data_IF_073662922354
#
_entry.id   IF_073662922354
#
_cell.length_a   1.000
_cell.length_b   1.000
_cell.length_c   1.000
_cell.angle_alpha   90.00
_cell.angle_beta   90.00
_cell.angle_gamma   90.00
#
_symmetry.space_group_name_H-M   'P 1'
#
loop_
_entity.id
_entity.type
_entity.pdbx_description
1 polymer ?
#
# COMPACT_ATOMS: atom_id res chain seq x y z
N UNK A 1 9.19 66.63 -24.58
CA UNK A 1 7.79 65.24 -24.89
C UNK A 1 8.50 64.32 -24.85
N UNK A 2 8.40 63.29 -23.76
CA UNK A 2 8.64 62.11 -24.20
C UNK A 2 7.37 60.69 -24.52
N UNK A 3 6.97 60.43 -25.54
CA UNK A 3 6.19 59.59 -25.87
C UNK A 3 5.71 58.79 -25.11
N UNK A 4 4.95 57.90 -24.82
CA UNK A 4 4.49 56.35 -23.82
C UNK A 4 4.91 55.53 -24.70
N UNK A 5 5.92 54.00 -23.68
CA UNK A 5 6.67 53.22 -24.00
C UNK A 5 5.33 52.28 -24.71
N UNK A 6 5.39 52.09 -25.71
CA UNK A 6 4.59 50.86 -26.12
C UNK A 6 5.26 49.19 -25.80
N UNK A 7 4.36 48.77 -24.76
CA UNK A 7 4.07 47.80 -24.12
C UNK A 7 4.37 46.52 -25.23
N UNK A 8 5.43 45.45 -25.76
CA UNK A 8 5.05 44.27 -26.31
C UNK A 8 4.34 43.38 -25.81
N UNK A 9 3.32 42.99 -26.66
CA UNK A 9 2.63 41.63 -26.10
C UNK A 9 3.45 40.50 -25.64
N UNK A 10 3.33 40.41 -24.45
CA UNK A 10 4.33 38.78 -24.19
C UNK A 10 3.57 37.87 -25.00
N UNK A 11 4.09 37.25 -25.62
CA UNK A 11 3.97 35.76 -26.46
C UNK A 11 4.00 34.68 -25.05
N UNK A 12 2.74 34.45 -25.08
CA UNK A 12 2.64 33.06 -24.32
C UNK A 12 2.81 32.08 -25.34
N UNK A 13 4.06 31.43 -25.00
CA UNK A 13 4.05 30.74 -25.73
C UNK A 13 3.80 29.02 -25.44
N UNK A 14 3.14 28.56 -25.95
CA UNK A 14 2.43 27.44 -25.23
C UNK A 14 2.47 25.88 -24.94
N UNK A 15 3.97 26.20 -24.74
CA UNK A 15 4.86 24.94 -24.53
C UNK A 15 4.72 24.43 -23.16
N UNK A 16 4.42 25.28 -22.28
CA UNK A 16 3.45 24.94 -20.80
C UNK A 16 2.38 24.16 -20.77
N UNK A 17 1.71 23.68 -21.20
CA UNK A 17 0.42 23.51 -21.68
C UNK A 17 1.01 21.58 -21.86
N UNK A 18 1.60 21.79 -22.86
CA UNK A 18 1.89 20.31 -23.57
C UNK A 18 2.86 19.64 -22.54
N UNK A 19 3.62 20.17 -21.40
CA UNK A 19 4.94 19.70 -20.34
C UNK A 19 3.80 19.49 -19.76
N UNK A 20 3.16 20.10 -19.12
CA UNK A 20 2.03 19.77 -17.61
C UNK A 20 1.29 18.21 -18.64
N UNK A 21 0.65 18.15 -19.36
CA UNK A 21 -0.15 16.67 -19.88
C UNK A 21 0.93 15.87 -19.83
N UNK A 22 1.91 15.97 -20.32
CA UNK A 22 3.36 14.64 -20.41
C UNK A 22 3.13 14.35 -19.14
N UNK A 23 3.82 15.16 -18.53
CA UNK A 23 3.98 15.14 -16.79
C UNK A 23 2.53 13.99 -15.85
N UNK A 24 1.35 14.78 -16.23
CA UNK A 24 0.38 13.66 -15.59
C UNK A 24 0.09 12.80 -16.32
N UNK A 25 0.25 12.51 -17.60
CA UNK A 25 0.02 10.60 -18.09
C UNK A 25 1.24 10.39 -17.81
N UNK A 26 2.27 10.75 -18.01
CA UNK A 26 3.65 9.71 -17.06
C UNK A 26 3.22 9.68 -15.46
N UNK A 27 2.96 10.53 -14.95
CA UNK A 27 2.30 10.22 -13.45
C UNK A 27 1.50 9.26 -13.28
N UNK A 28 0.37 9.42 -13.92
CA UNK A 28 -1.14 8.17 -14.32
C UNK A 28 -0.15 7.28 -14.78
N UNK A 29 -0.08 6.86 -15.79
CA UNK A 29 1.12 5.64 -16.31
C UNK A 29 1.91 5.08 -15.30
N UNK A 30 2.93 5.37 -14.45
CA UNK A 30 3.62 4.82 -12.96
C UNK A 30 2.73 4.66 -12.05
N UNK A 31 1.41 5.14 -12.17
CA UNK A 31 0.50 4.88 -10.68
C UNK A 31 -0.33 3.51 -10.95
N UNK A 32 -0.98 3.61 -12.33
CA UNK A 32 -1.03 2.35 -12.89
C UNK A 32 -0.45 1.22 -13.00
N UNK A 33 0.76 1.20 -13.36
CA UNK A 33 2.04 -0.30 -13.36
C UNK A 33 2.20 -0.34 -11.81
N UNK A 34 2.52 0.89 -10.89
CA UNK A 34 2.48 0.35 -9.31
C UNK A 34 1.58 -0.17 -9.42
N UNK A 35 -0.11 -0.09 -9.20
CA UNK A 35 -1.34 -0.81 -8.59
C UNK A 35 -0.92 -2.20 -9.34
N UNK A 36 -0.64 -2.00 -10.66
CA UNK A 36 -0.51 -3.49 -11.06
C UNK A 36 0.33 -4.68 -10.88
N UNK A 37 1.52 -4.20 -10.32
CA UNK A 37 2.80 -4.62 -9.65
C UNK A 37 1.88 -5.41 -8.09
N UNK A 38 0.83 -4.77 -7.67
CA UNK A 38 0.46 -5.41 -6.07
C UNK A 38 -0.45 -6.08 -6.41
N UNK A 39 -0.66 -7.04 -7.54
CA UNK A 39 -1.51 -7.68 -7.37
C UNK A 39 -1.40 -9.04 -7.45
N UNK A 40 -2.10 -9.97 -7.42
CA UNK A 40 -1.73 -11.46 -7.23
C UNK A 40 -0.93 -11.72 -8.12
N UNK A 41 -2.22 -11.21 -9.66
CA UNK A 41 -1.26 -12.16 -10.68
C UNK A 41 0.08 -11.67 -11.14
N UNK A 42 0.39 -10.53 -10.85
CA UNK A 42 1.78 -9.86 -11.14
C UNK A 42 3.20 -10.39 -9.74
N UNK A 43 2.89 -10.86 -8.94
CA UNK A 43 3.37 -11.15 -7.90
C UNK A 43 3.59 -12.59 -8.02
N UNK A 44 2.62 -13.52 -8.72
CA UNK A 44 2.58 -14.84 -8.43
C UNK A 44 3.43 -15.56 -10.26
N UNK A 45 3.20 -14.78 -11.31
CA UNK A 45 3.62 -14.63 -12.87
C UNK A 45 4.87 -14.30 -13.24
N UNK A 46 5.44 -13.39 -12.24
CA UNK A 46 6.84 -12.56 -12.67
C UNK A 46 7.15 -11.78 -11.53
N UNK A 47 6.96 -11.45 -10.18
CA UNK A 47 8.01 -11.11 -9.00
C UNK A 47 8.44 -12.25 -8.84
N UNK A 48 7.73 -12.71 -7.94
CA UNK A 48 7.93 -14.24 -7.16
C UNK A 48 9.11 -15.41 -8.25
N UNK A 49 8.92 -15.76 -9.17
CA UNK A 49 9.57 -16.26 -10.14
C UNK A 49 10.90 -15.70 -10.66
N UNK A 50 10.86 -14.60 -10.70
CA UNK A 50 12.31 -13.34 -10.95
C UNK A 50 12.91 -13.38 -9.33
N UNK A 51 12.17 -13.64 -8.47
CA UNK A 51 12.83 -13.13 -6.86
C UNK A 51 12.84 -13.84 -5.91
N UNK A 52 13.46 -15.58 -6.36
CA UNK A 52 13.54 -16.51 -5.82
C UNK A 52 13.80 -16.22 -4.09
N UNK A 53 12.86 -16.86 -3.00
CA UNK A 53 13.86 -17.19 -1.65
C UNK A 53 14.98 -17.47 -1.93
N UNK A 54 15.82 -16.62 -0.81
CA UNK A 54 17.19 -17.42 -0.37
C UNK A 54 17.42 -18.23 0.40
N UNK A 55 18.24 -19.03 -0.13
CA UNK A 55 17.79 -20.67 0.97
C UNK A 55 18.40 -20.78 2.26
N UNK A 56 19.43 -19.62 2.85
CA UNK A 56 19.42 -19.77 3.57
C UNK A 56 19.03 -18.64 4.50
N UNK A 57 17.74 -18.02 4.38
CA UNK A 57 16.88 -17.12 5.01
C UNK A 57 15.67 -17.45 5.38
N UNK A 58 15.59 -17.25 6.58
CA UNK A 58 13.56 -18.02 6.94
C UNK A 58 12.98 -16.76 6.84
N UNK A 59 11.55 -17.14 6.07
CA UNK A 59 10.87 -16.03 5.75
C UNK A 59 9.80 -16.18 6.59
N UNK A 60 9.00 -15.33 7.51
CA UNK A 60 7.86 -15.46 8.22
C UNK A 60 6.60 -14.18 8.17
N UNK A 61 5.67 -14.41 8.17
CA UNK A 61 4.62 -13.49 7.47
C UNK A 61 3.65 -13.38 8.79
N UNK A 62 2.94 -12.23 8.79
CA UNK A 62 1.63 -12.15 9.08
C UNK A 62 0.41 -11.50 8.85
N UNK A 63 -0.45 -11.68 8.25
CA UNK A 63 -1.51 -10.44 7.43
C UNK A 63 -2.66 -10.27 8.77
N UNK A 64 -2.76 -8.95 8.41
CA UNK A 64 -3.37 -8.36 8.91
C UNK A 64 -5.26 -8.31 8.71
N UNK A 65 -6.09 -8.43 8.99
CA UNK A 65 -7.67 -8.48 9.01
C UNK A 65 -8.25 -7.61 9.54
N UNK A 66 -8.95 -6.96 9.16
CA UNK A 66 -10.84 -5.52 9.58
C UNK A 66 -11.76 -6.10 8.85
N UNK A 67 -12.89 -4.85 8.99
CA UNK A 67 -13.68 -4.74 8.32
C UNK A 67 -14.53 -6.01 7.93
N UNK A 68 -15.02 -5.98 6.45
CA UNK A 68 -15.66 -7.05 6.07
C UNK A 68 -15.35 -8.30 6.71
N UNK A 69 -16.54 -9.13 7.44
CA UNK A 69 -16.15 -10.80 7.40
C UNK A 69 -15.13 -10.64 8.66
N UNK A 70 -15.13 -9.44 9.53
CA UNK A 70 -14.40 -9.78 10.98
C UNK A 70 -14.98 -8.72 12.36
N UNK A 71 -15.10 -9.12 13.30
CA UNK A 71 -15.53 -7.70 14.14
C UNK A 71 -14.67 -6.58 14.71
N UNK A 72 -13.54 -6.34 13.45
CA UNK A 72 -12.17 -5.90 13.88
C UNK A 72 -12.84 -4.34 13.11
N UNK A 73 -12.01 -3.13 13.88
CA UNK A 73 -12.74 -2.06 13.19
C UNK A 73 -11.92 -1.69 12.27
N UNK A 74 -12.47 -1.08 11.22
CA UNK A 74 -11.69 -0.62 9.74
C UNK A 74 -11.57 0.91 10.07
N UNK A 75 -10.52 1.63 10.00
CA UNK A 75 -10.59 2.59 9.46
C UNK A 75 -11.46 3.27 8.12
N UNK A 76 -11.83 4.41 7.75
CA UNK A 76 -13.15 4.69 7.17
C UNK A 76 -12.39 4.76 5.45
N UNK A 77 -11.69 5.16 5.25
CA UNK A 77 -10.44 5.82 4.10
C UNK A 77 -10.60 3.94 3.57
N UNK A 78 -10.57 3.09 4.46
CA UNK A 78 -10.25 1.78 3.82
C UNK A 78 -11.44 1.24 3.39
N UNK A 79 -12.22 1.73 3.65
CA UNK A 79 -13.88 1.25 3.31
C UNK A 79 -14.34 0.26 1.90
N UNK A 80 -14.03 1.30 1.44
CA UNK A 80 -14.19 0.65 -0.31
C UNK A 80 -13.31 -0.37 -0.55
N UNK A 81 -11.92 -0.21 -0.71
CA UNK A 81 -10.83 -1.25 -1.01
C UNK A 81 -11.53 -2.32 -0.44
N UNK A 82 -11.61 -2.58 0.79
CA UNK A 82 -11.80 -3.38 1.96
C UNK A 82 -12.98 -4.55 1.34
N UNK A 83 -14.35 -3.88 1.61
CA UNK A 83 -15.45 -4.04 0.27
C UNK A 83 -15.04 -4.93 -0.96
N UNK A 84 -14.43 -4.04 -1.72
CA UNK A 84 -13.66 -4.76 -2.97
C UNK A 84 -12.84 -5.90 -3.26
N UNK A 85 -12.08 -6.15 -2.40
CA UNK A 85 -10.89 -7.22 -2.02
C UNK A 85 -12.20 -8.07 -1.59
N UNK A 86 -12.66 -8.12 -0.24
CA UNK A 86 -13.01 -9.44 0.33
C UNK A 86 -14.31 -9.95 -1.11
N UNK A 87 -14.81 -8.92 -1.32
CA UNK A 87 -15.82 -10.11 -2.61
C UNK A 87 -15.31 -10.73 -3.34
N UNK A 88 -13.71 -10.60 -3.37
CA UNK A 88 -12.95 -11.47 -4.73
C UNK A 88 -11.91 -12.05 -3.94
N UNK A 89 -11.70 -12.00 -2.72
CA UNK A 89 -10.37 -12.52 -2.22
C UNK A 89 -10.77 -13.12 -0.72
N UNK A 90 -11.42 -12.41 -0.43
CA UNK A 90 -12.25 -12.70 1.54
C UNK A 90 -11.42 -11.97 2.17
N UNK A 91 -11.45 -12.34 3.51
CA UNK A 91 -10.62 -11.62 4.80
C UNK A 91 -9.31 -10.45 4.12
N UNK A 92 -9.30 -9.16 4.23
CA UNK A 92 -8.01 -8.41 4.21
C UNK A 92 -7.99 -6.96 5.22
N UNK A 93 -6.97 -6.37 4.97
CA UNK A 93 -6.71 -5.47 5.59
C UNK A 93 -7.16 -3.79 5.28
N UNK A 94 -7.46 -3.86 4.00
CA UNK A 94 -8.42 -2.65 3.56
C UNK A 94 -7.24 -2.27 2.05
N UNK A 95 -5.90 -3.27 2.22
CA UNK A 95 -5.45 -3.08 0.93
C UNK A 95 -4.86 -4.31 0.74
N UNK A 96 -4.70 -5.27 1.41
CA UNK A 96 -3.80 -6.50 1.14
C UNK A 96 -4.61 -8.09 1.48
N UNK A 97 -5.10 -8.95 0.72
CA UNK A 97 -6.27 -9.66 1.29
C UNK A 97 -5.20 -11.44 2.24
N UNK A 98 -5.80 -11.56 2.91
CA UNK A 98 -5.03 -12.49 4.11
C UNK A 98 -4.20 -13.64 3.17
N UNK A 99 -5.31 -14.15 2.08
CA UNK A 99 -4.20 -15.01 1.11
C UNK A 99 -3.21 -14.41 0.53
N UNK A 100 -3.18 -13.33 0.07
CA UNK A 100 -1.98 -12.37 -0.54
C UNK A 100 -0.67 -11.86 0.32
N UNK A 101 -1.09 -12.03 1.54
CA UNK A 101 0.11 -11.60 2.30
C UNK A 101 0.85 -12.62 2.73
N UNK A 102 0.50 -14.26 2.47
CA UNK A 102 1.03 -15.46 3.41
C UNK A 102 2.48 -15.69 2.22
N UNK A 103 3.63 -15.33 2.80
CA UNK A 103 4.84 -15.78 2.45
C UNK A 103 5.85 -16.66 3.58
N UNK A 104 6.39 -17.88 3.08
CA UNK A 104 7.44 -18.54 3.93
C UNK A 104 6.70 -19.62 5.22
N UNK A 105 7.16 -19.48 6.25
CA UNK A 105 5.70 -19.72 7.44
C UNK A 105 4.96 -18.40 7.85
N UNK A 106 3.86 -19.10 7.38
CA UNK A 106 3.00 -18.01 7.89
C UNK A 106 2.66 -17.95 9.05
N UNK A 107 2.65 -17.27 10.08
CA UNK A 107 2.10 -16.86 11.74
C UNK A 107 1.21 -16.70 11.89
N UNK A 108 0.03 -16.36 11.22
CA UNK A 108 -1.62 -16.25 11.77
C UNK A 108 -1.64 -14.61 11.37
N UNK A 109 -2.90 -14.59 11.82
CA UNK A 109 -3.12 -12.96 11.22
C UNK A 109 -3.70 -12.23 12.49
N UNK A 110 -3.53 -11.17 12.47
CA UNK A 110 -3.97 -9.74 13.10
C UNK A 110 -4.97 -9.19 13.26
N UNK A 111 -5.17 -8.52 14.31
CA UNK A 111 -6.52 -7.66 14.28
C UNK A 111 -6.80 -6.31 14.26
N UNK A 112 -5.65 -5.89 12.82
CA UNK A 112 -5.51 -4.64 12.42
C UNK A 112 -5.77 -4.40 10.73
N UNK A 113 -6.40 -3.14 10.51
CA UNK A 113 -6.70 -2.63 9.17
C UNK A 113 -4.70 -2.27 8.53
N UNK A 114 -4.66 -2.23 7.74
CA UNK A 114 -2.86 -2.05 7.10
C UNK A 114 -2.47 -0.61 7.30
N UNK A 115 -3.27 0.27 7.89
CA UNK A 115 -2.54 1.81 8.55
C UNK A 115 -2.55 1.22 9.98
N UNK A 116 -3.05 0.86 10.60
CA UNK A 116 -2.72 0.37 11.91
C UNK A 116 -1.54 -0.90 12.12
N UNK A 117 -1.38 -1.50 11.17
CA UNK A 117 -0.48 -2.19 11.50
C UNK A 117 1.22 -1.56 11.38
N UNK A 118 1.45 -0.43 10.72
CA UNK A 118 2.62 0.77 10.91
C UNK A 118 2.27 1.62 12.15
N UNK A 119 1.22 1.58 12.73
CA UNK A 119 1.24 2.46 14.03
C UNK A 119 0.49 3.80 13.67
N UNK A 120 0.20 3.98 12.14
CA UNK A 120 -0.71 4.91 11.75
C UNK A 120 -2.37 4.85 12.65
N UNK A 121 -2.88 6.49 13.30
CA UNK A 121 -4.04 6.50 13.63
C UNK A 121 -4.83 7.51 13.04
N UNK A 122 -5.28 6.97 12.90
CA UNK A 122 -6.54 8.02 12.13
C UNK A 122 -7.24 8.84 12.93
N UNK A 123 -7.84 10.19 13.07
CA UNK A 123 -9.01 10.69 14.19
C UNK A 123 -10.40 10.15 13.81
N UNK A 124 -10.63 9.38 12.63
CA UNK A 124 -11.48 8.46 12.20
C UNK A 124 -11.78 7.71 12.76
N UNK A 125 -10.69 6.40 13.63
CA UNK A 125 -11.22 5.64 14.35
C UNK A 125 -10.19 4.49 13.36
N UNK A 126 -11.13 2.92 13.87
CA UNK A 126 -10.06 1.91 13.23
C UNK A 126 -9.55 0.86 14.31
N UNK A 127 -8.80 -0.02 14.25
CA UNK A 127 -8.80 -1.04 15.55
C UNK A 127 -8.10 -0.83 16.63
N UNK A 128 -8.30 -1.37 17.94
CA UNK A 128 -6.68 -0.43 18.83
C UNK A 128 -5.89 -1.51 19.01
N UNK A 129 -5.75 -2.01 17.76
CA UNK A 129 -4.26 -2.99 17.63
C UNK A 129 -2.98 -2.08 18.02
N UNK A 130 -2.17 -2.54 18.85
CA UNK A 130 -0.79 -2.17 19.44
C UNK A 130 0.55 -2.63 18.62
N UNK A 131 0.77 -1.80 17.59
CA UNK A 131 1.45 -2.34 16.59
C UNK A 131 3.22 -2.63 17.51
N UNK A 132 3.16 -1.48 18.71
CA UNK A 132 4.31 -1.66 19.41
C UNK A 132 4.67 -2.67 20.36
N UNK A 133 3.93 -3.74 21.13
CA UNK A 133 3.61 -4.74 21.61
C UNK A 133 3.68 -6.13 20.32
N UNK A 134 3.02 -5.22 19.19
CA UNK A 134 3.33 -6.76 18.28
C UNK A 134 4.60 -6.88 17.71
N UNK A 135 5.05 -5.58 17.75
CA UNK A 135 6.36 -5.74 17.27
C UNK A 135 8.03 -6.23 17.38
N UNK A 136 7.16 -6.22 19.37
CA UNK A 136 8.39 -6.03 20.08
C UNK A 136 7.95 -7.64 20.75
N UNK A 137 6.74 -8.28 20.29
CA UNK A 137 6.58 -9.40 20.30
C UNK A 137 7.44 -10.17 19.28
N UNK A 138 7.22 -10.17 18.31
CA UNK A 138 7.62 -10.41 16.83
C UNK A 138 9.49 -10.54 17.28
N UNK A 139 10.45 -9.10 17.55
CA UNK A 139 11.30 -9.74 17.76
C UNK A 139 11.95 -10.69 18.94
N UNK A 140 11.07 -10.38 20.13
CA UNK A 140 11.55 -11.44 21.14
C UNK A 140 11.28 -13.14 20.74
N UNK A 141 9.94 -13.29 19.64
CA UNK A 141 10.10 -14.62 18.78
C UNK A 141 11.29 -15.13 18.01
N UNK A 142 11.72 -14.06 17.53
CA UNK A 142 13.08 -13.97 16.54
C UNK A 142 14.44 -14.54 17.77
N UNK A 143 14.33 -13.88 18.45
CA UNK A 143 15.38 -13.92 19.44
C UNK A 143 15.28 -15.37 19.98
N UNK A 144 14.24 -16.08 20.25
CA UNK A 144 13.74 -16.96 20.54
C UNK A 144 14.27 -18.09 20.12
N UNK A 145 14.34 -17.79 18.83
CA UNK A 145 14.08 -19.16 17.71
C UNK A 145 16.03 -19.18 17.54
N UNK A 146 16.74 -17.92 17.89
CA UNK A 146 17.69 -18.11 17.09
C UNK A 146 18.76 -16.89 16.65
N UNK A 147 17.86 -16.19 15.87
CA UNK A 147 18.11 -14.90 15.32
C UNK A 147 18.58 -13.65 16.03
#
# INVERSE_FOLDING_TARGET
>A
GAGPAERRPQVDDGNGGLARHHALDDATANALQAITQLTPRYMQTSFNPATPDHPDVEYWSFAGHAGRGTDVTLDPFLRFLNTYLFDREGPNDGFVSVDSARWGTFCGTVDADHARQVGFRSNFGGSTFDSNAFYAGVAKRLHQAGH
#
